data_IF_649739154245
#
_entry.id   IF_649739154245
#
_cell.length_a   1.000
_cell.length_b   1.000
_cell.length_c   1.000
_cell.angle_alpha   90.00
_cell.angle_beta   90.00
_cell.angle_gamma   90.00
#
_symmetry.space_group_name_H-M   'P 1'
#
loop_
_entity.id
_entity.type
_entity.pdbx_description
1 polymer ?
#
# COMPACT_ATOMS: atom_id res chain seq x y z
N UNK A 1 -9.40 22.02 20.21
CA UNK A 1 -10.07 23.05 18.73
C UNK A 1 -11.63 22.87 19.55
N UNK A 2 -12.05 23.80 19.99
CA UNK A 2 -13.21 22.87 21.09
C UNK A 2 -14.46 24.16 20.80
N UNK A 3 -14.41 25.08 19.19
CA UNK A 3 -15.19 26.01 19.01
C UNK A 3 -17.06 25.16 18.31
N UNK A 4 -17.56 25.70 18.99
CA UNK A 4 -18.98 24.81 18.10
C UNK A 4 -19.49 25.60 16.84
N UNK A 5 -18.76 27.04 16.34
CA UNK A 5 -19.04 27.19 15.45
C UNK A 5 -18.37 26.51 14.19
N UNK A 6 -17.32 25.64 14.31
CA UNK A 6 -16.17 25.01 13.28
C UNK A 6 -16.25 23.85 13.90
N UNK A 7 -16.96 22.72 13.98
CA UNK A 7 -16.86 21.43 14.16
C UNK A 7 -15.77 20.67 12.97
N UNK A 8 -15.55 19.72 13.18
CA UNK A 8 -14.69 18.89 12.64
C UNK A 8 -15.69 18.16 11.36
N UNK A 9 -14.98 18.18 10.19
CA UNK A 9 -15.82 17.71 9.16
C UNK A 9 -16.16 16.43 9.39
N UNK A 10 -15.80 15.48 9.83
CA UNK A 10 -16.14 14.23 10.54
C UNK A 10 -17.77 14.33 11.22
N UNK A 11 -17.58 15.36 12.09
CA UNK A 11 -19.17 15.72 13.28
C UNK A 11 -19.89 16.52 11.70
N UNK A 12 -19.99 17.54 11.02
CA UNK A 12 -20.65 17.65 9.82
C UNK A 12 -21.11 16.46 8.88
N UNK A 13 -20.58 15.38 8.28
CA UNK A 13 -20.95 14.13 7.33
C UNK A 13 -20.18 13.26 7.52
N UNK A 14 -20.72 12.01 7.62
CA UNK A 14 -20.58 10.47 7.51
C UNK A 14 -19.50 10.28 6.74
N UNK A 15 -18.11 10.50 7.28
CA UNK A 15 -17.02 10.12 6.87
C UNK A 15 -16.56 8.77 7.35
N UNK A 16 -15.95 7.50 6.66
CA UNK A 16 -14.87 6.24 7.14
C UNK A 16 -14.20 6.82 8.13
N UNK A 17 -14.31 6.21 8.78
CA UNK A 17 -13.04 6.22 9.93
C UNK A 17 -11.65 5.32 9.31
N UNK A 18 -10.55 5.29 10.20
CA UNK A 18 -9.23 4.48 9.49
C UNK A 18 -9.63 3.06 9.67
N UNK A 19 -10.40 2.78 10.90
CA UNK A 19 -10.78 1.15 11.31
C UNK A 19 -12.06 0.87 10.53
N UNK A 20 -12.46 1.55 9.41
CA UNK A 20 -13.22 0.70 8.46
C UNK A 20 -12.70 0.64 7.02
N UNK A 21 -11.30 1.01 6.73
CA UNK A 21 -10.67 0.15 6.05
C UNK A 21 -9.65 -0.86 6.08
N UNK A 22 -9.62 -1.43 4.78
CA UNK A 22 -8.70 -2.66 4.76
C UNK A 22 -7.80 -2.31 3.94
N UNK A 23 -5.98 -2.63 3.77
CA UNK A 23 -4.59 -2.24 3.29
C UNK A 23 -3.99 -3.26 2.67
N UNK A 24 -3.92 -3.09 1.45
CA UNK A 24 -3.59 -4.38 0.64
C UNK A 24 -2.93 -3.61 -0.54
N UNK A 25 -2.21 -4.27 -1.61
CA UNK A 25 -1.82 -3.09 -2.75
C UNK A 25 -0.71 -3.83 -3.65
N UNK A 26 -0.08 -3.59 -4.98
CA UNK A 26 0.47 -4.03 -5.78
C UNK A 26 2.45 -3.42 -5.69
N UNK A 27 3.14 -4.22 -5.62
CA UNK A 27 4.39 -3.70 -5.94
C UNK A 27 4.82 -4.72 -6.44
N UNK A 28 6.19 -4.40 -7.29
CA UNK A 28 7.01 -4.47 -8.01
C UNK A 28 8.31 -5.73 -7.15
N UNK A 29 8.05 -5.12 -5.83
CA UNK A 29 9.36 -6.05 -4.76
C UNK A 29 8.24 -6.67 -3.83
N UNK A 30 9.07 -8.05 -3.16
CA UNK A 30 7.88 -8.75 -2.51
C UNK A 30 8.54 -8.66 -0.94
N UNK A 31 8.74 -7.43 -0.76
CA UNK A 31 8.97 -7.21 0.59
C UNK A 31 7.70 -7.13 1.50
N UNK A 32 7.12 -7.80 2.51
CA UNK A 32 6.04 -7.23 3.42
C UNK A 32 5.87 -5.53 3.59
N UNK A 33 4.78 -4.86 4.31
CA UNK A 33 4.68 -3.52 4.69
C UNK A 33 5.98 -3.32 5.56
N UNK A 34 6.28 -4.27 7.18
CA UNK A 34 7.23 -3.88 7.67
C UNK A 34 8.16 -4.00 7.25
N UNK A 35 8.92 -4.83 6.26
CA UNK A 35 10.29 -5.16 5.74
C UNK A 35 10.56 -3.17 4.53
N UNK A 36 9.30 -3.26 3.76
CA UNK A 36 9.63 -2.02 3.55
C UNK A 36 9.83 -0.86 4.09
N UNK A 37 8.58 -0.77 5.33
CA UNK A 37 8.65 0.23 6.25
C UNK A 37 10.25 0.52 6.86
N UNK A 38 11.28 -0.47 7.40
CA UNK A 38 12.30 -0.06 7.36
C UNK A 38 13.46 -0.08 6.73
N UNK A 39 12.85 -0.18 4.87
CA UNK A 39 13.89 0.33 4.26
C UNK A 39 13.76 1.45 4.22
N UNK A 40 12.38 2.24 3.64
CA UNK A 40 12.06 3.49 3.87
C UNK A 40 12.89 4.09 4.63
N UNK A 41 12.54 4.02 6.06
CA UNK A 41 13.33 4.80 6.81
C UNK A 41 12.72 5.87 7.43
N UNK A 42 11.02 6.32 7.20
CA UNK A 42 10.44 7.26 7.67
C UNK A 42 10.23 7.61 9.06
N UNK A 43 9.57 6.12 10.01
CA UNK A 43 9.59 5.53 11.04
C UNK A 43 10.67 5.23 11.64
N UNK A 44 10.79 5.48 12.82
CA UNK A 44 11.86 4.55 14.06
C UNK A 44 11.67 3.12 14.17
N UNK A 45 12.60 2.61 13.81
CA UNK A 45 12.19 1.15 14.18
C UNK A 45 11.34 0.43 15.14
N UNK A 46 11.95 1.24 16.32
CA UNK A 46 11.36 1.27 17.51
C UNK A 46 10.34 1.57 17.70
N UNK A 47 9.49 2.38 16.95
CA UNK A 47 7.48 2.59 17.00
C UNK A 47 7.42 1.45 15.94
N UNK A 48 7.90 0.81 15.22
CA UNK A 48 7.10 0.24 14.28
C UNK A 48 7.50 -1.27 14.91
N UNK A 49 8.50 -1.56 15.80
CA UNK A 49 8.29 -3.26 16.53
C UNK A 49 6.81 -3.79 17.03
N UNK A 50 6.36 -2.52 17.86
CA UNK A 50 4.75 -2.94 18.31
C UNK A 50 3.80 -3.23 17.37
N UNK A 51 3.98 -2.76 16.34
CA UNK A 51 2.78 -3.09 15.26
C UNK A 51 3.50 -4.11 14.02
N UNK A 52 4.92 -5.01 14.36
CA UNK A 52 5.62 -5.82 13.12
C UNK A 52 4.70 -6.48 12.82
N UNK A 53 3.63 -7.65 13.60
CA UNK A 53 2.96 -8.79 13.34
C UNK A 53 1.88 -8.06 12.19
N UNK A 54 1.08 -7.32 12.70
CA UNK A 54 -0.25 -6.60 12.06
C UNK A 54 0.62 -6.25 10.27
N UNK A 55 1.90 -5.59 10.32
CA UNK A 55 2.57 -5.01 9.07
C UNK A 55 2.96 -6.38 8.44
N UNK A 56 3.83 -7.43 9.05
CA UNK A 56 4.11 -8.35 8.38
C UNK A 56 3.12 -9.43 7.24
N UNK A 57 1.87 -9.32 7.67
CA UNK A 57 1.02 -10.14 7.38
C UNK A 57 0.36 -9.14 6.07
N UNK A 58 0.52 -8.01 5.92
CA UNK A 58 -0.05 -7.04 4.76
C UNK A 58 1.43 -7.73 3.47
N UNK A 59 1.52 -8.02 2.60
CA UNK A 59 1.88 -8.57 1.46
C UNK A 59 1.87 -8.01 0.31
N UNK A 60 2.40 -7.76 -0.67
CA UNK A 60 1.73 -6.98 -1.84
C UNK A 60 1.84 -7.84 -3.05
N UNK A 61 0.58 -8.31 -3.76
CA UNK A 61 0.29 -8.66 -4.62
C UNK A 61 1.41 -8.18 -5.95
N UNK A 62 2.01 -9.35 -6.78
CA UNK A 62 2.45 -8.80 -8.17
C UNK A 62 2.20 -8.08 -9.07
N UNK A 63 2.94 -7.08 -9.24
CA UNK A 63 2.30 -6.01 -9.94
C UNK A 63 2.32 -6.01 -11.39
N UNK A 64 1.66 -5.36 -12.04
CA UNK A 64 1.95 -5.15 -13.59
C UNK A 64 3.13 -3.96 -14.01
N UNK A 65 3.76 -4.50 -14.75
CA UNK A 65 5.29 -3.18 -14.72
C UNK A 65 5.71 -3.58 -16.49
N UNK A 66 6.14 -2.10 -17.03
CA UNK A 66 6.67 -2.12 -17.66
C UNK A 66 7.28 -1.25 -17.98
N UNK A 67 9.21 -1.48 -18.01
CA UNK A 67 10.16 -0.62 -18.14
C UNK A 67 10.62 0.35 -19.02
N UNK A 68 9.58 0.56 -20.20
CA UNK A 68 9.39 1.72 -21.22
C UNK A 68 8.79 3.01 -20.57
N UNK A 69 8.24 2.88 -19.30
CA UNK A 69 7.30 4.00 -18.56
C UNK A 69 8.16 4.30 -17.15
N UNK A 70 8.89 3.18 -16.67
CA UNK A 70 9.83 3.35 -15.32
C UNK A 70 11.01 2.38 -15.74
N UNK A 71 12.24 3.46 -16.56
CA UNK A 71 13.17 2.79 -16.74
C UNK A 71 14.62 2.35 -15.83
N UNK A 72 14.42 3.18 -14.43
CA UNK A 72 15.36 3.16 -13.08
C UNK A 72 14.67 2.12 -12.23
N UNK A 73 13.10 1.04 -12.73
CA UNK A 73 12.91 0.11 -11.72
C UNK A 73 13.18 -1.20 -12.17
N UNK A 74 13.50 -2.53 -10.96
CA UNK A 74 12.80 -3.45 -11.67
C UNK A 74 13.18 -4.21 -10.36
N UNK A 75 12.07 -5.18 -10.24
CA UNK A 75 11.42 -6.00 -9.18
C UNK A 75 11.39 -7.33 -8.87
N UNK A 76 11.06 -8.66 -8.37
CA UNK A 76 11.20 -10.05 -9.09
C UNK A 76 9.60 -9.91 -8.58
N UNK A 77 8.62 -9.19 -8.33
CA UNK A 77 7.30 -9.63 -8.07
C UNK A 77 6.16 -8.87 -9.08
N UNK A 78 6.47 -9.37 -10.19
CA UNK A 78 5.88 -8.59 -11.52
C UNK A 78 4.86 -10.01 -12.12
N UNK A 79 3.87 -9.99 -12.60
CA UNK A 79 2.98 -10.31 -13.67
C UNK A 79 3.47 -10.55 -14.76
N UNK A 80 3.20 -12.04 -15.22
CA UNK A 80 3.72 -11.94 -17.00
C UNK A 80 2.68 -12.44 -17.62
N UNK A 81 2.16 -11.87 -18.68
CA UNK A 81 1.27 -12.25 -19.70
C UNK A 81 1.75 -11.84 -21.17
N UNK A 82 0.71 -12.62 -22.44
CA UNK A 82 1.29 -11.98 -23.67
C UNK A 82 0.96 -10.33 -24.09
N UNK A 83 0.36 -10.05 -23.04
CA UNK A 83 -0.32 -8.57 -23.52
C UNK A 83 -1.05 -8.11 -22.40
N UNK A 84 -1.38 -6.82 -23.19
CA UNK A 84 -1.71 -5.47 -21.71
C UNK A 84 -3.43 -6.08 -21.32
N UNK A 85 -3.98 -6.77 -22.18
CA UNK A 85 -5.41 -6.65 -21.97
C UNK A 85 -5.27 -7.86 -21.02
N UNK A 86 -4.69 -9.18 -21.33
CA UNK A 86 -4.50 -10.22 -19.98
C UNK A 86 -3.41 -9.89 -19.12
N UNK A 87 -2.36 -8.63 -18.72
CA UNK A 87 -2.37 -8.26 -17.37
C UNK A 87 -3.26 -7.71 -16.55
N UNK A 88 -4.28 -6.93 -17.62
CA UNK A 88 -5.38 -6.29 -16.81
C UNK A 88 -6.25 -7.23 -16.61
N UNK A 89 -6.45 -8.25 -16.84
CA UNK A 89 -7.70 -9.54 -16.33
C UNK A 89 -6.99 -9.85 -15.04
N UNK A 90 -5.81 -10.11 -14.94
CA UNK A 90 -5.04 -10.58 -13.51
C UNK A 90 -5.06 -9.74 -12.61
N UNK A 91 -5.71 -8.28 -12.49
CA UNK A 91 -5.86 -7.44 -11.85
C UNK A 91 -7.13 -7.59 -11.57
N UNK A 92 -8.37 -7.72 -11.98
CA UNK A 92 -9.31 -7.74 -11.94
C UNK A 92 -9.48 -9.26 -10.95
N UNK A 93 -9.19 -10.30 -10.58
CA UNK A 93 -8.81 -11.48 -10.60
C UNK A 93 -8.21 -10.99 -8.77
#
# INVERSE_FOLDING_TARGET
>A
RDNAQYPFIKDFVPLSSLNDLVFGGWDIYDDNCYQAALACGVIDKQELEPIREQLEVIKPWSAVFDPAFVKNLSGPNVKQAPNKMKLAEMLMQ
#
